data_IF_526797995397
#
_entry.id   IF_526797995397
#
_cell.length_a   1.000
_cell.length_b   1.000
_cell.length_c   1.000
_cell.angle_alpha   90.00
_cell.angle_beta   90.00
_cell.angle_gamma   90.00
#
_symmetry.space_group_name_H-M   'P 1'
#
loop_
_entity.id
_entity.type
_entity.pdbx_description
1 polymer ?
#
# COMPACT_ATOMS: atom_id res chain seq x y z
N UNK A 1 -8.98 26.96 -13.35
CA UNK A 1 -7.78 26.12 -13.28
C UNK A 1 -7.17 26.16 -14.61
N UNK A 2 -5.73 26.46 -13.80
CA UNK A 2 -4.76 26.46 -14.91
C UNK A 2 -3.93 25.63 -15.06
N UNK A 3 -3.02 25.28 -16.10
CA UNK A 3 -2.44 24.19 -16.76
C UNK A 3 -1.45 23.24 -15.90
N UNK A 4 -1.12 23.34 -14.82
CA UNK A 4 -0.30 22.78 -13.79
C UNK A 4 -1.50 21.81 -12.63
N UNK A 5 -2.38 23.08 -12.39
CA UNK A 5 -3.62 22.12 -11.65
C UNK A 5 -4.00 21.11 -12.44
N UNK A 6 -4.28 20.93 -13.58
CA UNK A 6 -5.10 20.32 -14.63
C UNK A 6 -3.73 19.08 -14.26
N UNK A 7 -2.74 19.52 -14.74
CA UNK A 7 -1.76 17.98 -14.93
C UNK A 7 -1.85 17.62 -13.77
N UNK A 8 -1.56 17.97 -12.48
CA UNK A 8 -1.22 17.93 -10.92
C UNK A 8 -2.15 16.58 -11.01
N UNK A 9 -3.56 16.72 -11.51
CA UNK A 9 -4.77 16.13 -10.90
C UNK A 9 -5.10 14.75 -11.86
N UNK A 10 -4.50 14.91 -13.35
CA UNK A 10 -4.51 13.50 -14.10
C UNK A 10 -3.16 13.06 -13.50
N UNK A 11 -2.22 13.42 -13.49
CA UNK A 11 -0.78 12.65 -12.89
C UNK A 11 -1.39 12.03 -11.47
N UNK A 12 -2.12 12.62 -10.74
CA UNK A 12 -2.53 11.85 -9.33
C UNK A 12 -3.67 11.25 -9.66
N UNK A 13 -4.29 11.56 -11.01
CA UNK A 13 -5.63 10.07 -11.10
C UNK A 13 -5.02 9.11 -12.20
N UNK A 14 -3.95 9.42 -12.66
CA UNK A 14 -3.12 8.03 -12.68
C UNK A 14 -2.61 7.03 -11.97
N UNK A 15 -1.58 7.35 -11.30
CA UNK A 15 -1.34 6.91 -10.13
C UNK A 15 -1.58 6.34 -9.34
N UNK A 16 -2.95 6.87 -8.38
CA UNK A 16 -4.23 5.97 -8.16
C UNK A 16 -5.12 4.99 -9.02
N UNK A 17 -5.31 4.93 -10.41
CA UNK A 17 -5.80 4.04 -10.73
C UNK A 17 -4.88 2.63 -11.44
N UNK A 18 -3.78 3.60 -11.29
CA UNK A 18 -2.50 2.41 -11.32
C UNK A 18 -2.71 0.78 -10.19
N UNK A 19 -2.88 1.22 -9.04
CA UNK A 19 -3.62 0.61 -8.14
C UNK A 19 -4.62 -0.10 -8.57
N UNK A 20 -5.58 -0.53 -9.47
CA UNK A 20 -6.56 -1.30 -10.25
C UNK A 20 -5.67 -2.27 -11.25
N UNK A 21 -4.41 -2.10 -11.51
CA UNK A 21 -3.54 -2.77 -12.52
C UNK A 21 -3.33 -4.27 -11.50
N UNK A 22 -2.79 -4.08 -10.37
CA UNK A 22 -2.61 -4.98 -9.27
C UNK A 22 -3.97 -6.13 -9.48
N UNK A 23 -5.08 -5.39 -9.59
CA UNK A 23 -6.52 -6.41 -10.02
C UNK A 23 -6.26 -7.02 -10.75
N UNK A 24 -5.76 -6.82 -11.75
CA UNK A 24 -5.84 -7.76 -13.55
C UNK A 24 -5.36 -9.30 -13.13
N UNK A 25 -4.30 -9.32 -12.17
CA UNK A 25 -3.74 -10.92 -11.96
C UNK A 25 -5.07 -11.69 -11.66
N UNK A 26 -5.97 -11.35 -11.27
CA UNK A 26 -7.16 -12.16 -11.39
C UNK A 26 -7.64 -12.68 -12.29
N UNK A 27 -7.85 -11.51 -13.45
CA UNK A 27 -8.25 -12.58 -14.81
C UNK A 27 -7.42 -13.56 -15.48
N UNK A 28 -6.20 -14.15 -14.99
CA UNK A 28 -5.31 -14.71 -15.39
C UNK A 28 -5.20 -15.70 -14.85
N UNK A 29 -5.93 -15.38 -13.03
CA UNK A 29 -6.04 -16.60 -11.77
C UNK A 29 -6.95 -17.17 -12.18
N UNK A 30 -6.58 -19.04 -12.47
CA UNK A 30 -8.03 -19.89 -11.60
C UNK A 30 -8.30 -19.72 -10.38
N UNK A 31 -9.52 -19.74 -10.30
CA UNK A 31 -9.90 -19.54 -8.99
C UNK A 31 -9.88 -20.12 -8.00
N UNK A 32 -8.76 -21.19 -8.03
CA UNK A 32 -8.42 -22.74 -7.60
C UNK A 32 -6.81 -22.88 -6.79
N UNK A 33 -6.52 -21.77 -7.90
CA UNK A 33 -5.04 -22.04 -7.98
C UNK A 33 -4.06 -21.37 -6.63
N UNK A 34 -4.39 -21.93 -5.65
CA UNK A 34 -3.56 -21.91 -4.15
C UNK A 34 -2.30 -21.19 -4.40
N UNK A 35 -1.64 -21.75 -5.50
CA UNK A 35 -0.02 -21.49 -5.67
C UNK A 35 0.08 -20.09 -6.21
N UNK A 36 -1.16 -19.29 -6.83
CA UNK A 36 -0.77 -18.03 -7.50
C UNK A 36 -1.57 -17.03 -5.79
N UNK A 37 -2.28 -17.13 -5.29
CA UNK A 37 -2.44 -17.16 -3.81
C UNK A 37 -0.79 -16.66 -3.36
N UNK A 38 -0.61 -17.50 -2.87
CA UNK A 38 0.98 -17.62 -2.12
C UNK A 38 2.10 -17.28 -2.42
N UNK A 39 2.04 -17.42 -3.78
CA UNK A 39 2.92 -16.26 -4.81
C UNK A 39 2.76 -14.47 -4.86
N UNK A 40 1.41 -14.34 -4.99
CA UNK A 40 0.84 -12.63 -4.76
C UNK A 40 0.67 -11.88 -4.07
N UNK A 41 0.37 -12.84 -2.63
CA UNK A 41 0.66 -12.25 -0.90
C UNK A 41 2.11 -12.41 -0.76
N UNK A 42 2.65 -13.19 -0.80
CA UNK A 42 4.23 -13.24 -0.48
C UNK A 42 4.52 -12.18 -1.21
N UNK A 43 4.69 -12.13 -2.34
CA UNK A 43 5.42 -10.64 -3.18
C UNK A 43 4.79 -9.59 -2.70
N UNK A 44 3.43 -8.99 -2.85
CA UNK A 44 3.05 -8.02 -2.12
C UNK A 44 3.22 -7.53 -0.90
N UNK A 45 3.49 -8.48 0.35
CA UNK A 45 4.11 -8.35 1.09
C UNK A 45 5.75 -8.28 1.36
N UNK A 46 6.44 -8.50 0.30
CA UNK A 46 7.80 -8.11 0.32
C UNK A 46 7.69 -7.15 -0.43
N UNK A 47 7.00 -6.29 -1.46
CA UNK A 47 7.13 -5.09 -1.79
C UNK A 47 6.72 -3.98 -0.11
N UNK A 48 5.78 -4.19 -0.26
CA UNK A 48 5.22 -3.61 0.61
C UNK A 48 6.46 -3.46 2.41
N UNK A 49 7.09 -4.25 2.53
CA UNK A 49 8.07 -4.44 3.56
C UNK A 49 9.15 -3.36 3.00
N UNK A 50 9.62 -3.57 2.17
CA UNK A 50 11.05 -2.73 1.27
C UNK A 50 10.41 -1.27 0.81
N UNK A 51 8.80 -1.06 0.60
CA UNK A 51 8.40 0.88 0.44
C UNK A 51 8.44 1.28 1.76
N UNK A 52 7.99 0.48 2.78
CA UNK A 52 8.40 0.93 4.21
C UNK A 52 9.56 1.28 4.45
N UNK A 53 10.34 1.12 4.04
CA UNK A 53 11.83 1.01 4.48
C UNK A 53 12.74 1.61 3.52
N UNK A 54 12.56 1.66 2.07
CA UNK A 54 13.30 2.58 1.34
C UNK A 54 12.92 3.58 0.87
N UNK A 55 11.24 3.95 0.61
CA UNK A 55 10.86 4.91 0.61
C UNK A 55 10.29 5.73 1.48
N UNK A 56 9.17 5.05 2.53
CA UNK A 56 8.31 5.71 3.51
C UNK A 56 8.75 6.32 4.24
N UNK A 57 10.15 5.69 5.32
CA UNK A 57 10.62 5.77 6.11
C UNK A 57 11.72 7.25 6.09
N UNK A 58 12.42 7.14 5.33
CA UNK A 58 13.55 8.13 4.47
C UNK A 58 12.65 9.54 4.23
N UNK A 59 11.63 9.64 3.27
CA UNK A 59 10.51 10.67 2.97
C UNK A 59 10.13 11.31 4.15
N UNK A 60 9.78 10.13 5.56
CA UNK A 60 9.34 10.69 6.50
C UNK A 60 10.49 12.01 7.94
N UNK A 61 11.67 10.83 7.56
CA UNK A 61 13.03 11.53 8.39
C UNK A 61 13.02 12.82 7.35
N UNK A 62 13.01 12.92 5.99
CA UNK A 62 13.61 14.09 5.03
C UNK A 62 12.51 15.54 5.56
N UNK A 63 11.45 15.04 5.76
CA UNK A 63 10.30 16.00 6.29
C UNK A 63 10.60 16.37 7.17
N UNK A 64 10.21 15.45 7.88
CA UNK A 64 10.32 15.78 9.63
C UNK A 64 11.59 16.73 9.88
N UNK A 65 13.08 16.24 9.48
CA UNK A 65 14.47 16.85 9.52
C UNK A 65 14.09 18.71 9.45
N UNK A 66 13.62 18.76 8.13
CA UNK A 66 13.15 19.93 8.06
C UNK A 66 13.29 21.12 9.14
N UNK A 67 12.67 20.73 9.97
CA UNK A 67 12.04 21.16 10.88
C UNK A 67 12.39 21.36 12.17
N UNK A 68 12.37 19.76 12.41
CA UNK A 68 13.07 19.51 13.77
C UNK A 68 14.77 19.21 14.10
N UNK A 69 15.20 19.37 12.91
CA UNK A 69 16.64 18.66 12.53
C UNK A 69 16.79 16.97 12.45
N UNK A 70 18.28 16.52 12.11
CA UNK A 70 18.19 15.28 11.32
C UNK A 70 18.02 13.78 12.67
N UNK A 71 18.51 14.41 13.95
CA UNK A 71 18.54 13.30 15.46
C UNK A 71 17.22 13.48 15.72
N UNK A 72 16.42 14.66 15.51
CA UNK A 72 14.71 14.28 15.81
C UNK A 72 13.99 13.76 14.78
N UNK A 73 14.19 13.99 13.68
CA UNK A 73 13.35 13.29 12.68
C UNK A 73 13.59 11.54 13.13
N UNK A 74 14.61 11.27 13.10
CA UNK A 74 14.68 9.92 13.29
C UNK A 74 13.84 9.22 14.23
N UNK A 75 14.33 10.34 15.60
CA UNK A 75 13.23 9.89 17.02
C UNK A 75 11.77 9.65 16.17
N UNK A 76 10.81 10.75 16.29
CA UNK A 76 9.52 11.16 15.73
C UNK A 76 9.38 10.01 14.45
N UNK A 77 10.02 9.91 13.59
CA UNK A 77 9.64 8.53 12.45
C UNK A 77 9.34 7.49 12.66
N UNK A 78 9.99 6.92 14.24
CA UNK A 78 10.11 6.10 15.00
C UNK A 78 8.87 5.67 15.83
N UNK A 79 8.70 6.68 16.42
CA UNK A 79 7.38 6.95 17.33
C UNK A 79 6.05 6.83 15.94
N UNK A 80 6.01 7.70 15.28
CA UNK A 80 4.81 8.00 14.71
C UNK A 80 4.41 6.47 13.70
N UNK A 81 6.06 5.61 13.27
CA UNK A 81 6.01 4.13 12.91
C UNK A 81 5.04 3.40 14.13
N UNK A 82 5.43 3.61 14.77
CA UNK A 82 4.71 2.65 16.40
C UNK A 82 3.63 2.70 16.30
N UNK A 83 3.19 4.15 16.30
CA UNK A 83 1.46 4.56 16.31
C UNK A 83 0.69 4.18 15.26
N UNK A 84 1.21 3.87 14.35
CA UNK A 84 0.76 2.78 12.77
C UNK A 84 0.73 1.50 12.92
N UNK A 85 1.32 1.11 13.30
CA UNK A 85 1.73 -0.54 14.25
C UNK A 85 0.41 -0.47 14.95
N UNK A 86 0.07 0.20 15.63
CA UNK A 86 -0.75 0.36 16.56
C UNK A 86 -2.34 0.40 16.09
N UNK A 87 -1.94 1.47 15.40
CA UNK A 87 -3.45 2.03 14.82
C UNK A 87 -3.85 0.73 13.60
N UNK A 88 -2.64 0.00 12.97
CA UNK A 88 -3.45 -1.46 11.92
C UNK A 88 -3.77 -2.26 13.19
N UNK A 89 -3.14 -2.77 14.40
CA UNK A 89 -3.79 -3.53 15.71
C UNK A 89 -4.95 -3.26 15.96
N UNK A 90 -5.16 -2.36 16.20
CA UNK A 90 -6.98 -1.36 16.46
C UNK A 90 -7.16 -1.59 15.45
N UNK A 91 -7.39 -1.65 14.36
CA UNK A 91 -8.18 -1.80 13.43
C UNK A 91 -8.58 -3.55 13.25
N UNK A 92 -7.45 -4.36 13.56
CA UNK A 92 -7.20 -5.54 13.37
C UNK A 92 -8.32 -6.19 14.49
N UNK A 93 -8.05 -5.37 15.58
CA UNK A 93 -8.86 -6.19 16.70
C UNK A 93 -9.94 -6.02 16.75
N UNK A 94 -10.66 -5.06 15.43
CA UNK A 94 -12.31 -4.88 15.23
C UNK A 94 -12.40 -5.62 14.38
N UNK A 95 -11.87 -6.19 13.37
CA UNK A 95 -12.27 -7.23 12.48
C UNK A 95 -12.53 -8.02 13.20
N UNK A 96 -13.10 -9.48 12.97
CA UNK A 96 -12.91 -10.74 14.01
C UNK A 96 -11.99 -11.49 13.48
N UNK A 97 -11.43 -11.96 14.18
CA UNK A 97 -10.44 -12.96 13.73
C UNK A 97 -10.72 -14.38 13.99
N UNK A 98 -11.09 -15.40 13.09
CA UNK A 98 -10.89 -17.21 12.91
C UNK A 98 -9.42 -17.02 12.86
N UNK A 99 -8.66 -17.83 13.81
CA UNK A 99 -7.47 -18.35 14.01
C UNK A 99 -7.56 -19.29 12.86
N UNK A 100 -6.70 -19.15 11.65
CA UNK A 100 -6.27 -20.60 10.94
C UNK A 100 -5.76 -21.92 11.72
N UNK A 101 -6.49 -22.65 12.15
CA UNK A 101 -5.97 -23.89 12.45
C UNK A 101 -5.83 -24.79 11.47
N UNK A 102 -4.39 -25.41 11.34
CA UNK A 102 -3.96 -25.84 10.39
C UNK A 102 -4.43 -27.55 10.49
N UNK A 103 -5.06 -27.88 12.04
CA UNK A 103 -5.79 -29.40 12.50
C UNK A 103 -7.20 -29.24 12.12
N UNK A 104 -7.56 -28.05 11.85
CA UNK A 104 -9.22 -28.11 11.28
C UNK A 104 -9.62 -28.29 10.20
N UNK A 105 -10.51 -28.94 9.82
CA UNK A 105 -11.35 -29.21 8.32
C UNK A 105 -11.95 -27.80 7.18
N UNK A 106 -11.40 -26.36 8.43
CA UNK A 106 -12.11 -25.16 7.62
C UNK A 106 -11.51 -25.21 6.59
N UNK A 107 -12.74 -24.50 5.66
CA UNK A 107 -12.48 -24.09 4.64
C UNK A 107 -11.31 -23.26 4.45
N UNK A 108 -10.04 -23.58 3.43
CA UNK A 108 -8.71 -22.66 3.62
C UNK A 108 -9.18 -20.92 2.75
N UNK A 109 -10.07 -20.72 3.07
CA UNK A 109 -10.37 -19.06 2.68
C UNK A 109 -11.37 -18.33 3.29
N UNK A 110 -11.31 -18.69 4.65
CA UNK A 110 -13.08 -18.31 5.41
C UNK A 110 -12.07 -16.77 5.65
N UNK A 111 -10.86 -16.60 5.89
CA UNK A 111 -10.34 -15.49 6.28
C UNK A 111 -9.85 -14.54 5.43
N UNK A 112 -9.65 -15.46 3.89
CA UNK A 112 -9.52 -14.44 3.63
C UNK A 112 -10.21 -12.99 2.48
N UNK A 113 -11.56 -13.10 2.95
CA UNK A 113 -12.30 -11.85 2.86
C UNK A 113 -11.72 -10.24 3.64
N UNK A 114 -11.43 -10.98 4.74
CA UNK A 114 -10.66 -10.25 6.22
C UNK A 114 -9.26 -9.37 5.78
N UNK A 115 -8.81 -10.42 5.33
CA UNK A 115 -7.21 -10.14 4.95
C UNK A 115 -7.56 -9.14 3.43
N UNK A 116 -8.08 -9.18 2.60
CA UNK A 116 -8.27 -8.43 1.68
C UNK A 116 -9.29 -6.98 1.85
N UNK A 117 -9.91 -7.42 2.93
CA UNK A 117 -11.16 -6.41 3.23
C UNK A 117 -9.61 -4.90 4.44
N UNK A 118 -9.08 -5.75 5.09
CA UNK A 118 -8.40 -5.02 6.00
C UNK A 118 -6.91 -4.33 5.27
N UNK A 119 -6.55 -5.30 4.19
CA UNK A 119 -5.83 -4.25 3.06
C UNK A 119 -6.32 -3.43 2.76
N UNK A 120 -7.56 -3.74 1.90
CA UNK A 120 -8.13 -2.37 1.47
C UNK A 120 -8.25 -1.03 2.70
N UNK A 121 -8.41 -1.12 3.46
CA UNK A 121 -8.90 -0.23 4.53
C UNK A 121 -7.26 0.81 4.83
N UNK A 122 -6.75 -0.22 4.95
CA UNK A 122 -5.01 0.33 5.15
C UNK A 122 -4.23 0.89 4.11
N UNK A 123 -4.95 -0.02 2.53
CA UNK A 123 -4.21 0.94 1.44
C UNK A 123 -4.64 2.15 1.24
N UNK A 124 -6.59 2.46 1.28
CA UNK A 124 -6.76 3.51 1.58
C UNK A 124 -5.84 4.99 2.38
N UNK A 125 -5.79 4.30 3.63
CA UNK A 125 -5.29 5.16 4.53
C UNK A 125 -3.34 5.38 4.06
N UNK A 126 -2.81 4.77 3.08
CA UNK A 126 -1.66 4.72 2.52
C UNK A 126 -1.60 5.38 1.75
N UNK A 127 -2.87 5.38 0.26
CA UNK A 127 -3.43 6.19 -0.93
C UNK A 127 -3.39 7.50 -0.75
N UNK A 128 -4.11 7.65 0.25
CA UNK A 128 -4.70 9.51 0.59
C UNK A 128 -3.11 9.92 0.56
N UNK A 129 -2.26 10.18 1.84
CA UNK A 129 -1.40 11.16 2.18
C UNK A 129 -0.63 10.99 0.71
N UNK A 130 0.01 9.61 -0.19
CA UNK A 130 0.57 9.52 -1.30
C UNK A 130 0.08 10.71 -2.43
N UNK A 131 -1.11 10.50 -2.08
CA UNK A 131 -2.28 11.68 -3.00
C UNK A 131 -2.19 13.05 -3.02
N UNK A 132 -2.32 13.19 -2.08
CA UNK A 132 -1.56 14.59 -1.34
C UNK A 132 -0.03 15.18 -1.77
N UNK A 133 0.65 14.20 -1.66
CA UNK A 133 1.96 14.66 -2.00
C UNK A 133 2.33 14.72 -3.62
N UNK A 134 1.69 13.46 -4.42
CA UNK A 134 1.68 13.56 -5.91
C UNK A 134 1.20 14.75 -6.52
N UNK A 135 -0.26 15.49 -5.72
CA UNK A 135 -0.32 16.16 -6.27
C UNK A 135 0.07 17.91 -5.90
N UNK A 136 1.16 17.79 -4.73
CA UNK A 136 1.86 18.85 -4.54
C UNK A 136 3.24 19.21 -5.57
N UNK A 137 3.79 17.78 -5.62
CA UNK A 137 4.76 17.54 -6.51
C UNK A 137 4.54 18.07 -7.60
N UNK A 138 3.57 17.50 -8.54
CA UNK A 138 3.03 17.70 -9.68
C UNK A 138 2.65 19.12 -10.03
N UNK A 139 2.13 19.81 -9.13
CA UNK A 139 1.65 21.46 -9.30
C UNK A 139 2.50 22.25 -9.46
N UNK A 140 3.98 21.78 -8.63
CA UNK A 140 5.24 22.80 -8.81
C UNK A 140 6.12 22.14 -9.77
N UNK A 141 6.55 21.09 -10.42
CA UNK A 141 6.77 20.54 -11.51
C UNK A 141 6.48 19.41 -11.93
N UNK A 142 5.58 19.46 -12.98
CA UNK A 142 4.83 18.35 -13.46
C UNK A 142 5.97 17.30 -14.32
N UNK A 143 6.75 17.65 -14.76
CA UNK A 143 7.98 16.62 -14.80
C UNK A 143 8.42 15.56 -13.67
N UNK A 144 8.98 16.22 -12.60
CA UNK A 144 9.09 15.25 -11.39
C UNK A 144 7.94 15.18 -10.82
N UNK A 145 6.31 15.47 -11.03
CA UNK A 145 5.40 14.93 -10.97
C UNK A 145 4.73 13.41 -11.66
N UNK A 146 5.24 13.75 -12.65
CA UNK A 146 5.49 12.45 -13.42
C UNK A 146 6.60 11.51 -13.38
N UNK A 147 7.33 11.68 -13.06
CA UNK A 147 8.32 10.60 -12.75
C UNK A 147 7.91 9.69 -11.13
N UNK A 148 7.91 10.74 -10.24
CA UNK A 148 6.88 9.69 -9.24
C UNK A 148 5.60 9.55 -9.27
N UNK A 149 4.49 9.87 -10.04
CA UNK A 149 3.49 8.99 -10.50
C UNK A 149 4.17 7.71 -10.91
N UNK A 150 4.73 7.22 -12.02
CA UNK A 150 5.39 6.18 -12.19
C UNK A 150 6.14 5.33 -11.02
N UNK A 151 6.73 5.91 -9.98
CA UNK A 151 7.49 4.95 -9.08
C UNK A 151 6.12 4.81 -8.25
N UNK A 152 5.42 5.70 -8.01
CA UNK A 152 4.14 5.05 -7.66
C UNK A 152 3.33 3.96 -8.16
N UNK A 153 3.60 4.10 -9.47
CA UNK A 153 2.44 3.11 -9.99
C UNK A 153 3.50 1.23 -9.83
N UNK A 154 4.79 1.53 -9.77
CA UNK A 154 5.17 0.36 -9.12
C UNK A 154 4.76 0.07 -8.12
N UNK A 155 4.97 0.69 -7.00
CA UNK A 155 4.13 -0.09 -5.82
C UNK A 155 2.92 -0.21 -5.42
N UNK A 156 2.02 0.72 -6.43
CA UNK A 156 0.63 0.65 -6.38
C UNK A 156 0.04 -0.98 -7.16
N UNK A 157 0.64 -1.46 -7.76
CA UNK A 157 0.60 -3.14 -8.01
C UNK A 157 0.35 -3.69 -7.22
N UNK A 158 1.41 -3.85 -6.36
CA UNK A 158 1.49 -4.85 -5.31
C UNK A 158 0.37 -4.61 -3.75
N UNK A 159 0.08 -3.24 -3.94
CA UNK A 159 -0.87 -2.68 -3.16
C UNK A 159 -2.41 -3.69 -4.13
N UNK A 160 -2.34 -3.76 -5.27
CA UNK A 160 -3.80 -3.91 -5.57
C UNK A 160 -3.85 -5.51 -5.58
N UNK A 161 -2.83 -6.13 -5.38
CA UNK A 161 -2.51 -7.34 -5.53
C UNK A 161 -3.24 -7.99 -3.97
N UNK A 162 -2.46 -7.19 -3.32
CA UNK A 162 -3.01 -7.98 -1.83
C UNK A 162 -4.40 -7.08 -1.53
N UNK A 163 -4.87 -6.38 -1.83
CA UNK A 163 -6.58 -6.41 -2.11
C UNK A 163 -7.54 -7.59 -2.78
N UNK A 164 -6.92 -7.25 -4.15
CA UNK A 164 -7.37 -8.03 -5.28
C UNK A 164 -7.97 -9.84 -4.97
N UNK A 165 -6.73 -10.22 -4.60
CA UNK A 165 -6.39 -11.55 -4.45
C UNK A 165 -7.28 -12.05 -3.40
N UNK A 166 -6.79 -11.85 -2.06
CA UNK A 166 -7.94 -12.40 -1.35
C UNK A 166 -9.46 -11.96 -1.49
N UNK A 167 -10.01 -11.20 -1.95
CA UNK A 167 -11.16 -10.90 -1.83
C UNK A 167 -11.86 -11.23 -3.34
N UNK A 168 -10.91 -11.82 -4.24
CA UNK A 168 -11.14 -13.44 -5.44
C UNK A 168 -11.41 -14.34 -4.56
N UNK A 169 -10.27 -14.90 -4.01
CA UNK A 169 -10.40 -15.92 -3.72
C UNK A 169 -11.44 -16.56 -2.87
N UNK A 170 -11.81 -15.64 -1.87
CA UNK A 170 -12.62 -15.57 -0.96
C UNK A 170 -14.41 -15.45 -1.68
N UNK A 171 -14.84 -14.34 -2.41
CA UNK A 171 -16.01 -14.22 -2.60
C UNK A 171 -16.42 -14.62 -4.94
N UNK A 172 -15.25 -15.39 -5.05
CA UNK A 172 -15.64 -16.02 -6.42
C UNK A 172 -15.95 -14.94 -7.31
N UNK A 173 -16.15 -13.13 -7.14
CA UNK A 173 -16.23 -12.20 -7.88
C UNK A 173 -15.46 -11.69 -8.33
N UNK A 174 -15.12 -11.77 -9.56
CA UNK A 174 -14.10 -10.44 -10.03
C UNK A 174 -14.53 -8.72 -9.73
N UNK A 175 -15.82 -8.88 -10.06
CA UNK A 175 -16.69 -7.80 -9.56
C UNK A 175 -15.75 -7.26 -7.99
N UNK A 176 -16.34 -8.03 -7.24
CA UNK A 176 -16.03 -7.77 -6.35
C UNK A 176 -14.58 -7.03 -5.57
N UNK A 177 -13.79 -7.89 -6.70
CA UNK A 177 -12.25 -8.07 -6.22
C UNK A 177 -12.02 -6.31 -6.78
N UNK A 178 -12.09 -6.31 -7.90
CA UNK A 178 -12.14 -4.66 -8.53
C UNK A 178 -13.09 -3.77 -7.99
N UNK A 179 -14.01 -4.04 -7.20
CA UNK A 179 -14.87 -3.20 -6.51
C UNK A 179 -13.53 -3.02 -5.28
N UNK A 180 -13.23 -3.47 -4.29
CA UNK A 180 -12.54 -2.68 -3.54
C UNK A 180 -10.95 -2.69 -3.35
N UNK A 181 -10.72 -3.11 -4.69
CA UNK A 181 -9.19 -2.10 -5.30
C UNK A 181 -9.19 -1.29 -5.51
N UNK A 182 -10.77 -0.91 -6.23
CA UNK A 182 -10.78 0.44 -6.90
C UNK A 182 -11.21 1.49 -5.57
N UNK A 183 -11.74 0.93 -4.35
CA UNK A 183 -12.02 1.82 -3.22
C UNK A 183 -10.52 1.97 -2.51
N UNK A 184 -9.58 1.42 -2.87
CA UNK A 184 -8.29 1.68 -2.53
C UNK A 184 -7.27 2.53 -3.08
N UNK A 185 -7.79 2.39 -4.14
CA UNK A 185 -6.81 3.18 -5.42
C UNK A 185 -7.68 4.83 -5.21
N UNK A 186 -9.04 4.91 -5.19
CA UNK A 186 -9.71 6.46 -5.11
C UNK A 186 -9.18 7.28 -4.23
N UNK A 187 -8.62 6.90 -2.93
CA UNK A 187 -8.01 7.28 -1.84
C UNK A 187 -6.90 8.65 -2.49
N UNK A 188 -5.65 7.98 -3.47
CA UNK A 188 -5.23 8.92 -4.04
C UNK A 188 -5.70 10.16 -4.61
N UNK A 189 -6.55 9.91 -5.54
CA UNK A 189 -7.37 10.83 -6.23
C UNK A 189 -8.32 11.99 -4.80
N UNK A 190 -8.88 11.32 -3.97
CA UNK A 190 -9.25 12.03 -3.21
C UNK A 190 -8.47 13.14 -1.96
N UNK A 191 -7.36 12.08 -1.99
CA UNK A 191 -5.92 13.18 -1.28
C UNK A 191 -5.76 14.53 -2.22
N UNK A 192 -5.58 14.29 -3.29
CA UNK A 192 -5.27 15.14 -4.31
C UNK A 192 -6.39 16.28 -4.48
N UNK A 193 -7.34 16.43 -4.17
CA UNK A 193 -8.43 16.88 -4.36
C UNK A 193 -8.91 17.84 -3.21
N UNK A 194 -8.45 17.22 -2.02
CA UNK A 194 -8.43 17.61 -0.56
C UNK A 194 -7.11 18.36 -0.01
N UNK A 195 -5.73 17.96 -1.08
CA UNK A 195 -4.67 19.11 -0.73
C UNK A 195 -5.03 20.47 -1.99
N UNK A 196 -5.33 20.37 -3.36
CA UNK A 196 -5.98 21.89 -3.64
C UNK A 196 -6.93 22.42 -2.47
N UNK A 197 -7.97 21.42 -2.52
CA UNK A 197 -9.05 22.37 -1.76
C UNK A 197 -9.26 22.87 -0.01
N UNK A 198 -8.34 22.21 0.60
CA UNK A 198 -8.60 22.27 1.91
C UNK A 198 -6.79 22.35 2.71
N UNK A 199 -6.62 21.41 2.10
CA UNK A 199 -5.40 20.95 2.85
C UNK A 199 -3.99 21.88 2.84
N UNK A 200 -4.11 22.89 1.65
CA UNK A 200 -2.97 23.88 1.22
C UNK A 200 -2.38 24.47 2.35
N UNK A 201 -3.04 24.93 3.52
CA UNK A 201 -2.94 25.99 5.26
C UNK A 201 -2.48 25.21 6.15
N UNK A 202 -2.65 23.86 6.07
CA UNK A 202 -2.70 22.56 7.31
C UNK A 202 -1.45 21.61 6.74
N UNK A 203 -1.33 21.12 5.77
CA UNK A 203 -0.26 20.18 5.55
C UNK A 203 1.31 21.14 5.69
N UNK A 204 2.00 21.22 6.27
CA UNK A 204 3.44 20.79 6.68
C UNK A 204 4.52 20.05 6.65
N UNK A 205 5.39 19.74 5.90
CA UNK A 205 6.07 18.94 6.17
C UNK A 205 6.45 18.08 7.02
N UNK A 206 6.34 18.70 8.29
CA UNK A 206 6.62 17.83 9.77
C UNK A 206 5.51 17.17 9.47
N UNK A 207 4.29 17.71 9.30
CA UNK A 207 2.78 16.40 9.14
C UNK A 207 2.79 15.96 8.50
N UNK A 208 3.13 15.76 6.88
CA UNK A 208 2.88 14.73 5.79
C UNK A 208 4.46 13.44 6.43
N UNK A 209 5.33 13.97 6.75
CA UNK A 209 6.44 13.04 7.37
C UNK A 209 6.04 12.37 8.50
N UNK A 210 5.29 12.98 9.27
CA UNK A 210 4.45 12.20 10.52
C UNK A 210 3.50 11.15 9.95
N UNK A 211 2.68 11.46 9.22
CA UNK A 211 1.30 10.12 8.33
C UNK A 211 2.72 9.15 7.50
N UNK A 212 3.24 9.64 6.45
CA UNK A 212 4.52 8.50 5.93
C UNK A 212 4.79 7.58 7.24
N UNK A 213 5.46 8.07 8.01
CA UNK A 213 6.07 7.04 9.03
C UNK A 213 4.99 6.53 9.65
N UNK A 214 3.93 6.99 10.08
CA UNK A 214 2.41 6.33 10.30
C UNK A 214 2.17 4.95 9.49
N UNK A 215 2.19 5.81 8.23
CA UNK A 215 1.44 4.49 7.15
C UNK A 215 2.28 3.59 7.00
N UNK A 216 3.92 3.76 7.10
CA UNK A 216 4.73 2.89 7.28
C UNK A 216 4.80 2.01 8.14
N UNK A 217 4.28 2.06 9.60
CA UNK A 217 4.06 1.54 10.45
C UNK A 217 3.00 0.18 10.14
N UNK A 218 1.87 0.84 9.61
CA UNK A 218 0.73 -0.10 8.75
C UNK A 218 1.36 -1.06 7.90
N UNK A 219 1.86 -0.52 7.28
CA UNK A 219 2.13 -1.43 6.07
C UNK A 219 3.14 -2.70 6.51
N UNK A 220 4.21 -2.81 7.38
CA UNK A 220 4.74 -3.53 8.12
C UNK A 220 3.67 -4.61 8.93
N UNK A 221 2.75 -3.67 9.87
CA UNK A 221 2.09 -4.74 10.32
C UNK A 221 1.01 -5.79 9.54
N UNK A 222 0.64 -4.83 8.45
CA UNK A 222 -0.32 -6.37 7.13
C UNK A 222 0.67 -6.92 7.23
N UNK A 223 1.91 -6.67 6.70
CA UNK A 223 2.80 -7.48 5.99
C UNK A 223 3.21 -8.53 7.15
N UNK A 224 3.09 -8.64 8.03
CA UNK A 224 3.93 -9.44 8.87
C UNK A 224 2.63 -10.54 9.27
N UNK A 225 1.17 -9.78 9.31
CA UNK A 225 0.43 -10.18 10.16
C UNK A 225 -0.39 -11.15 9.56
N UNK A 226 -1.10 -10.22 8.06
CA UNK A 226 -1.76 -10.83 7.35
C UNK A 226 -1.40 -11.42 6.20
N UNK A 227 -0.38 -10.62 5.37
CA UNK A 227 0.10 -10.77 4.14
C UNK A 227 0.90 -12.30 4.23
N UNK A 228 2.03 -12.80 4.98
CA UNK A 228 2.80 -13.34 4.67
C UNK A 228 2.25 -14.77 5.37
N UNK A 229 1.55 -14.57 6.65
CA UNK A 229 0.90 -15.98 7.09
C UNK A 229 -0.12 -16.54 5.98
N UNK A 230 -0.71 -15.52 5.49
CA UNK A 230 -1.89 -15.97 4.38
C UNK A 230 -1.13 -16.63 3.30
N UNK A 231 -0.26 -16.07 2.77
CA UNK A 231 0.88 -16.16 1.60
C UNK A 231 1.13 -17.81 2.07
N UNK A 232 1.60 -18.27 3.29
CA UNK A 232 1.88 -20.08 3.57
C UNK A 232 0.82 -20.94 4.17
N UNK A 233 -0.37 -20.04 4.32
CA UNK A 233 -1.24 -21.31 5.10
C UNK A 233 -1.99 -22.47 4.12
N UNK A 234 -1.37 -22.10 2.44
CA UNK A 234 -1.89 -23.56 1.40
C UNK A 234 -0.71 -24.23 1.67
N UNK A 235 0.52 -24.29 2.55
CA UNK A 235 1.58 -25.31 2.55
C UNK A 235 3.20 -24.60 1.61
N UNK A 236 2.78 -23.92 0.71
CA UNK A 236 3.53 -23.03 -0.07
C UNK A 236 4.61 -22.36 0.76
N UNK A 237 5.20 -22.77 1.47
CA UNK A 237 5.71 -22.04 2.17
C UNK A 237 7.55 -21.39 1.71
N UNK A 238 7.75 -22.55 0.53
CA UNK A 238 9.68 -22.18 -0.26
C UNK A 238 8.93 -21.31 -0.72
N UNK A 239 7.69 -21.15 -1.74
CA UNK A 239 7.35 -20.05 -2.74
C UNK A 239 7.14 -18.93 -2.12
N UNK A 240 6.18 -18.97 -0.99
CA UNK A 240 6.07 -17.67 -0.23
C UNK A 240 7.11 -16.93 0.27
N UNK A 241 8.20 -17.67 0.28
CA UNK A 241 9.37 -17.07 0.52
C UNK A 241 10.11 -16.16 -0.39
N UNK A 242 10.21 -17.53 -1.41
CA UNK A 242 10.81 -16.64 -2.48
C UNK A 242 10.49 -15.48 -3.25
N UNK A 243 9.46 -15.70 -3.41
CA UNK A 243 8.12 -14.42 -3.46
C UNK A 243 8.41 -13.32 -2.54
N UNK A 244 8.04 -13.45 -1.37
CA UNK A 244 8.27 -12.38 -0.66
C UNK A 244 9.75 -11.29 -0.86
N UNK A 245 10.84 -12.25 -1.03
CA UNK A 245 12.34 -12.27 -1.10
C UNK A 245 12.28 -11.86 -2.67
N UNK A 246 11.55 -11.90 -3.84
CA UNK A 246 11.65 -11.19 -4.90
C UNK A 246 11.00 -9.85 -4.72
N UNK A 247 9.75 -9.69 -3.76
CA UNK A 247 9.07 -8.87 -3.52
C UNK A 247 9.97 -7.06 -3.26
N UNK A 248 11.00 -7.93 -2.17
CA UNK A 248 11.87 -6.98 -1.85
C UNK A 248 12.56 -6.33 -2.44
N UNK A 249 13.41 -7.05 -3.25
CA UNK A 249 14.42 -6.98 -4.47
C UNK A 249 13.93 -5.93 -5.74
N UNK A 250 12.37 -5.93 -5.89
CA UNK A 250 12.04 -5.49 -7.03
C UNK A 250 11.87 -4.03 -6.83
N UNK A 251 11.86 -3.25 -5.77
CA UNK A 251 11.72 -1.84 -4.86
C UNK A 251 12.66 -1.42 -4.98
N UNK A 252 14.22 -1.50 -5.01
CA UNK A 252 15.07 -0.34 -5.05
C UNK A 252 15.66 -1.04 -6.16
N UNK A 253 15.62 -1.68 -7.15
CA UNK A 253 15.39 -1.74 -8.69
C UNK A 253 14.84 -1.00 -9.73
N UNK A 254 13.36 -0.55 -9.05
CA UNK A 254 12.26 0.37 -9.62
C UNK A 254 13.11 1.86 -10.02
N UNK A 255 13.54 2.05 -8.45
CA UNK A 255 14.48 3.25 -8.84
C UNK A 255 15.48 3.70 -9.80
N UNK A 256 16.01 2.44 -10.67
CA UNK A 256 17.00 2.47 -11.99
C UNK A 256 15.95 3.18 -13.11
N UNK A 257 14.82 2.74 -13.01
CA UNK A 257 13.58 3.08 -14.14
C UNK A 257 13.64 4.87 -13.84
N UNK A 258 13.52 5.00 -12.78
CA UNK A 258 12.95 6.50 -11.97
C UNK A 258 13.88 7.54 -12.15
N UNK A 259 15.10 7.30 -12.24
CA UNK A 259 16.37 8.16 -13.06
C UNK A 259 16.57 8.10 -13.98
#
# INVERSE_FOLDING_TARGET
MDQHTIAAFIISFLAGISTLLGAIIIFFTKSKSEKIVSCSLGFAAGVMISVSFSDLLPEAQKAIAAHSGETWAIIYSVIFMVIGLCLALTIDYFVPHEEFDPESNDKPHQNLYRVGFVSMLAMMLHNFPEGIATFMASYNDPTLGMSIAVAIAFHNIPEGISVAMPIYFATQSKIAALKYTFLSGIAEPIGAVLAFLILKPFINEFFLGAIFAVVAGIMIYISFEELIPTSRQYGYSRLALLSSFAGICIMPLSGVISL
#
